data_IF_027974843198
#
_entry.id   IF_027974843198
#
_cell.length_a   1.000
_cell.length_b   1.000
_cell.length_c   1.000
_cell.angle_alpha   90.00
_cell.angle_beta   90.00
_cell.angle_gamma   90.00
#
_symmetry.space_group_name_H-M   'P 1'
#
loop_
_entity.id
_entity.type
_entity.pdbx_description
1 polymer ?
#
# COMPACT_ATOMS: atom_id res chain seq x y z
N UNK A 1 7.91 17.95 -15.90
CA UNK A 1 6.92 18.03 -17.17
C UNK A 1 8.20 18.69 -18.43
N UNK A 2 7.99 17.56 -19.30
CA UNK A 2 8.58 17.24 -20.41
C UNK A 2 7.42 17.85 -21.61
N UNK A 3 7.87 19.16 -22.66
CA UNK A 3 6.81 19.79 -23.32
C UNK A 3 7.68 19.41 -24.68
N UNK A 4 6.82 19.52 -26.31
CA UNK A 4 7.29 19.35 -27.37
C UNK A 4 7.57 21.26 -27.52
N UNK A 5 8.48 21.12 -28.66
CA UNK A 5 8.95 22.47 -29.30
C UNK A 5 7.55 23.35 -29.75
N UNK A 6 6.39 23.42 -29.22
CA UNK A 6 4.99 23.98 -29.45
C UNK A 6 4.34 24.30 -27.83
N UNK A 7 5.52 23.33 -26.73
CA UNK A 7 4.82 23.97 -25.31
C UNK A 7 3.66 22.49 -25.37
N UNK A 8 3.67 21.61 -25.93
CA UNK A 8 2.25 20.60 -26.11
C UNK A 8 2.82 19.79 -24.38
N UNK A 9 2.30 19.27 -23.59
CA UNK A 9 3.12 18.44 -22.83
C UNK A 9 3.23 17.10 -22.96
N UNK A 10 4.23 16.34 -23.20
CA UNK A 10 5.08 14.72 -23.50
C UNK A 10 4.72 14.20 -22.39
N UNK A 11 5.03 14.39 -21.55
CA UNK A 11 5.23 13.74 -19.84
C UNK A 11 5.02 14.97 -19.07
N UNK A 12 4.14 14.00 -18.49
CA UNK A 12 3.64 14.77 -16.78
C UNK A 12 3.96 13.92 -15.53
N UNK A 13 4.21 14.70 -14.19
CA UNK A 13 4.33 13.72 -13.12
C UNK A 13 3.17 13.68 -12.69
N UNK A 14 2.59 12.41 -12.34
CA UNK A 14 1.15 12.59 -11.83
C UNK A 14 1.28 11.83 -9.99
N UNK A 15 1.08 12.62 -8.97
CA UNK A 15 1.42 11.92 -7.52
C UNK A 15 0.44 10.72 -7.79
N UNK A 16 1.70 9.83 -7.28
CA UNK A 16 1.01 8.30 -6.62
C UNK A 16 1.61 7.93 -4.88
N UNK A 17 0.91 7.40 -4.44
CA UNK A 17 1.11 6.48 -3.24
C UNK A 17 1.85 5.38 -3.12
N UNK A 18 1.97 5.14 -2.07
CA UNK A 18 2.20 3.53 -1.42
C UNK A 18 1.89 3.24 -0.52
N UNK A 19 1.62 2.04 -0.12
CA UNK A 19 0.87 1.62 0.87
C UNK A 19 2.37 0.59 1.83
N UNK A 20 2.37 0.56 2.96
CA UNK A 20 3.39 -0.31 3.23
C UNK A 20 2.78 -0.55 4.59
N UNK A 21 3.85 -1.71 5.41
CA UNK A 21 2.99 -2.42 6.85
C UNK A 21 4.49 -2.55 7.21
N UNK A 22 4.57 -2.40 8.81
CA UNK A 22 5.95 -3.56 9.44
C UNK A 22 5.35 -4.40 9.93
N UNK A 23 5.68 -5.70 9.29
CA UNK A 23 5.45 -6.89 9.29
C UNK A 23 5.65 -7.62 10.97
N UNK A 24 6.61 -6.85 11.65
CA UNK A 24 7.40 -7.42 12.95
C UNK A 24 6.08 -6.87 13.73
N UNK A 25 5.51 -5.48 13.91
CA UNK A 25 5.08 -4.97 14.44
C UNK A 25 3.54 -5.60 14.25
N UNK A 26 2.86 -5.78 13.29
CA UNK A 26 1.94 -6.89 12.99
C UNK A 26 1.82 -8.20 13.59
N UNK A 27 2.52 -8.78 13.46
CA UNK A 27 3.07 -10.14 13.77
C UNK A 27 3.00 -10.32 15.60
N UNK A 28 3.99 -9.52 15.86
CA UNK A 28 3.09 -8.92 17.75
C UNK A 28 1.91 -8.99 17.73
N UNK A 29 0.66 -8.46 17.09
CA UNK A 29 -0.63 -8.21 17.39
C UNK A 29 -1.29 -8.99 17.13
N UNK A 30 -0.71 -10.29 16.51
CA UNK A 30 -1.64 -11.49 16.40
C UNK A 30 -1.74 -12.15 14.40
N UNK A 31 -0.69 -10.70 13.72
CA UNK A 31 -1.02 -10.70 12.80
C UNK A 31 -1.91 -10.42 11.54
N UNK A 32 -2.00 -11.06 10.81
CA UNK A 32 -3.31 -11.10 9.19
C UNK A 32 -4.30 -12.30 9.47
N UNK A 33 -5.60 -11.67 10.24
CA UNK A 33 -6.28 -12.44 10.67
C UNK A 33 -7.37 -12.14 9.62
N UNK A 34 -8.47 -13.09 9.90
CA UNK A 34 -9.59 -13.43 9.20
C UNK A 34 -10.83 -12.15 10.08
N UNK A 35 -10.22 -11.04 9.56
CA UNK A 35 -11.29 -9.68 9.83
C UNK A 35 -12.21 -8.67 9.23
N UNK A 36 -13.22 -8.59 9.33
CA UNK A 36 -13.36 -7.02 8.20
C UNK A 36 -12.50 -6.35 7.60
N UNK A 37 -11.75 -6.40 8.51
CA UNK A 37 -10.55 -4.54 8.40
C UNK A 37 -9.29 -5.49 7.24
N UNK A 38 -8.96 -6.62 7.56
CA UNK A 38 -8.01 -6.86 6.76
C UNK A 38 -8.57 -7.67 5.60
N UNK A 39 -9.70 -7.80 5.15
CA UNK A 39 -10.01 -8.29 4.00
C UNK A 39 -10.74 -7.41 3.01
N UNK A 40 -10.93 -5.98 3.86
CA UNK A 40 -10.72 -4.61 3.55
C UNK A 40 -9.81 -4.47 2.40
N UNK A 41 -8.65 -4.31 3.54
CA UNK A 41 -7.29 -4.37 2.65
C UNK A 41 -7.14 -5.05 1.65
N UNK A 42 -7.12 -6.49 1.60
CA UNK A 42 -6.69 -6.96 0.33
C UNK A 42 -7.53 -6.83 -0.67
N UNK A 43 -8.88 -6.77 -0.37
CA UNK A 43 -9.79 -6.16 -1.82
C UNK A 43 -9.30 -4.80 -2.02
N UNK A 44 -9.02 -3.97 -1.20
CA UNK A 44 -8.72 -2.63 -1.57
C UNK A 44 -7.42 -2.77 -2.55
N UNK A 45 -6.29 -3.79 -2.41
CA UNK A 45 -5.00 -4.40 -2.21
C UNK A 45 -4.94 -5.26 -4.01
N UNK A 46 -6.22 -5.52 -4.28
CA UNK A 46 -6.36 -6.70 -5.57
C UNK A 46 -5.90 -7.67 -4.81
N UNK A 47 -5.58 -8.15 -3.28
CA UNK A 47 -5.31 -9.57 -3.21
C UNK A 47 -6.18 -10.50 -2.72
N UNK A 48 -6.02 -11.46 -2.20
CA UNK A 48 -6.91 -12.43 -1.28
C UNK A 48 -6.21 -12.01 -0.11
N UNK A 49 -6.60 -12.51 1.01
CA UNK A 49 -6.18 -12.57 2.46
C UNK A 49 -5.45 -13.64 2.76
N UNK A 50 -5.48 -14.75 2.10
CA UNK A 50 -4.48 -15.71 2.32
C UNK A 50 -3.04 -14.96 1.45
N UNK A 51 -3.03 -14.20 0.16
CA UNK A 51 -2.21 -14.06 0.06
C UNK A 51 -1.41 -12.72 0.64
N UNK A 52 -2.29 -11.84 1.25
CA UNK A 52 -1.48 -10.92 2.14
C UNK A 52 -1.26 -11.47 4.20
N UNK A 53 -1.95 -12.28 3.92
CA UNK A 53 -1.04 -13.24 5.53
C UNK A 53 0.53 -13.46 4.39
N UNK A 54 0.46 -14.36 3.63
CA UNK A 54 1.72 -15.21 3.49
C UNK A 54 2.93 -14.24 2.79
N UNK A 55 2.70 -12.65 2.62
CA UNK A 55 3.31 -11.67 2.30
C UNK A 55 3.68 -11.34 3.76
N UNK A 56 3.22 -11.07 4.72
CA UNK A 56 3.26 -10.31 6.01
C UNK A 56 4.31 -11.75 6.68
N UNK A 57 4.04 -12.71 6.95
CA UNK A 57 4.61 -13.79 7.35
C UNK A 57 5.89 -14.42 6.67
N UNK A 58 5.92 -14.22 5.16
CA UNK A 58 7.61 -14.28 4.89
C UNK A 58 8.72 -13.27 5.36
N UNK A 59 8.13 -12.70 5.83
CA UNK A 59 8.87 -11.38 6.45
C UNK A 59 8.65 -11.15 7.99
N UNK A 60 8.84 -11.85 8.66
CA UNK A 60 8.20 -11.54 10.05
C UNK A 60 9.38 -10.84 10.84
N UNK A 61 10.52 -10.47 10.70
CA UNK A 61 11.16 -9.37 11.23
C UNK A 61 11.77 -8.24 10.65
N UNK A 62 11.09 -7.94 9.12
CA UNK A 62 11.28 -6.69 8.76
C UNK A 62 10.61 -5.75 9.61
N UNK A 63 10.75 -4.38 9.18
CA UNK A 63 9.90 -3.12 9.90
C UNK A 63 9.64 -2.35 8.79
N UNK A 64 9.63 -2.83 7.00
CA UNK A 64 8.71 -2.05 6.32
C UNK A 64 9.07 -3.24 5.21
N UNK A 65 7.32 -2.97 4.54
CA UNK A 65 7.34 -4.02 3.56
C UNK A 65 6.14 -3.87 2.59
N UNK A 66 6.45 -3.29 1.66
CA UNK A 66 5.41 -2.98 0.95
C UNK A 66 4.28 -3.68 0.38
N UNK A 67 3.39 -3.20 0.50
CA UNK A 67 1.68 -3.88 0.03
C UNK A 67 1.30 -3.88 -1.13
N UNK A 68 1.58 -1.96 -1.78
CA UNK A 68 1.14 -1.71 -3.05
C UNK A 68 2.11 -0.52 -3.25
N UNK A 69 2.12 -0.27 -4.83
CA UNK A 69 3.08 0.95 -5.23
C UNK A 69 2.61 1.39 -6.08
N UNK A 70 2.77 2.87 -6.62
CA UNK A 70 1.83 3.59 -7.51
C UNK A 70 0.25 3.65 -7.32
N UNK A 71 -0.32 3.59 -6.09
CA UNK A 71 -1.68 3.92 -6.11
C UNK A 71 -2.21 5.28 -6.30
N UNK A 72 -3.14 5.33 -6.39
CA UNK A 72 -4.38 6.66 -6.60
C UNK A 72 -4.47 7.50 -5.44
N UNK A 73 -3.96 8.78 -4.57
CA UNK A 73 -3.93 9.32 -3.58
C UNK A 73 -4.71 8.82 -2.78
N UNK A 74 -6.27 9.00 -3.52
CA UNK A 74 -7.43 8.73 -2.99
C UNK A 74 -7.27 7.20 -2.62
N UNK A 75 -7.38 6.70 -2.99
CA UNK A 75 -7.65 4.96 -2.31
C UNK A 75 -6.36 5.16 -1.62
N UNK A 76 -5.19 5.69 -1.29
CA UNK A 76 -4.46 5.69 -0.46
C UNK A 76 -5.08 5.99 0.94
N UNK A 77 -5.24 6.95 0.59
CA UNK A 77 -5.87 7.69 1.55
C UNK A 77 -7.48 7.12 2.52
N UNK A 78 -7.68 6.43 1.85
CA UNK A 78 -9.20 5.35 2.45
C UNK A 78 -8.16 4.31 3.36
N UNK A 79 -7.17 3.48 2.50
CA UNK A 79 -6.73 2.99 3.08
C UNK A 79 -5.43 3.07 4.42
N UNK A 80 -5.15 4.12 4.56
CA UNK A 80 -4.24 5.08 5.86
C UNK A 80 -5.49 4.36 6.86
N UNK A 81 -6.29 4.97 6.41
CA UNK A 81 -7.68 4.69 8.18
C UNK A 81 -7.89 3.33 8.39
N UNK A 82 -7.27 2.34 7.69
CA UNK A 82 -7.12 1.00 8.69
C UNK A 82 -6.02 0.99 9.74
N UNK A 83 -6.36 0.65 10.57
CA UNK A 83 -5.19 1.03 12.12
C UNK A 83 -4.49 0.11 12.08
N UNK A 84 -3.69 -0.90 10.88
CA UNK A 84 -2.25 -1.01 10.76
C UNK A 84 -1.62 -0.77 9.44
N UNK A 85 -1.66 -0.35 8.63
CA UNK A 85 -1.29 -0.02 7.58
C UNK A 85 -0.63 1.86 7.96
N UNK A 86 0.49 1.61 6.51
CA UNK A 86 1.04 2.99 6.52
C UNK A 86 1.10 3.03 5.45
N UNK A 87 0.54 4.66 4.92
CA UNK A 87 0.65 5.47 3.73
C UNK A 87 2.20 6.06 4.02
N UNK A 88 2.76 6.08 2.51
CA UNK A 88 3.66 6.60 2.37
C UNK A 88 3.41 7.34 1.10
N UNK A 89 3.22 8.90 1.62
CA UNK A 89 2.55 10.12 0.49
C UNK A 89 3.61 9.70 -0.91
N UNK A 90 2.97 10.46 -2.09
CA UNK A 90 3.57 10.84 -3.58
C UNK A 90 4.17 11.80 -2.95
N UNK A 91 5.82 11.81 -3.48
CA UNK A 91 6.63 12.54 -3.74
C UNK A 91 6.17 13.74 -5.07
#
# INVERSE_FOLDING_TARGET
MISDREGRPLAVSVPVSAIWIDPQTTMEKGGVGYGPRWQAMAEALHLNLGELAQRVQSHPHARFLYLARQINPEQAEWIDKLPSAGRLPAR
#
